data_IF_406720348972
#
_entry.id   IF_406720348972
#
_cell.length_a   1.000
_cell.length_b   1.000
_cell.length_c   1.000
_cell.angle_alpha   90.00
_cell.angle_beta   90.00
_cell.angle_gamma   90.00
#
_symmetry.space_group_name_H-M   'P 1'
#
loop_
_entity.id
_entity.type
_entity.pdbx_description
1 polymer ?
#
# COMPACT_ATOMS: atom_id res chain seq x y z
N UNK A 1 -4.46 12.01 28.08
CA UNK A 1 -5.64 11.85 28.13
C UNK A 1 -6.15 10.72 30.07
N UNK A 2 -6.29 11.20 30.91
CA UNK A 2 -6.76 9.68 31.99
C UNK A 2 -8.33 9.88 32.01
N UNK A 3 -8.76 8.43 31.77
CA UNK A 3 -10.01 8.45 31.98
C UNK A 3 -10.59 7.47 32.97
N UNK A 4 -11.66 7.46 33.71
CA UNK A 4 -12.03 6.70 34.55
C UNK A 4 -13.31 6.19 34.53
N UNK A 5 -13.19 4.92 34.32
CA UNK A 5 -14.99 4.46 33.89
C UNK A 5 -15.37 3.36 34.53
N UNK A 6 -16.71 3.33 34.25
CA UNK A 6 -17.27 2.61 35.22
C UNK A 6 -17.33 0.86 34.89
N UNK A 7 -17.82 0.09 35.39
CA UNK A 7 -18.11 -1.67 34.96
C UNK A 7 -18.47 -0.89 33.83
N UNK A 8 -18.53 -2.01 32.78
CA UNK A 8 -19.28 -2.25 31.47
C UNK A 8 -19.77 -0.82 31.17
N UNK A 9 -18.96 0.07 31.14
CA UNK A 9 -19.26 1.58 30.69
C UNK A 9 -18.18 1.47 29.50
N UNK A 10 -18.56 1.79 28.10
CA UNK A 10 -17.88 1.93 26.99
C UNK A 10 -18.02 3.63 26.50
N UNK A 11 -16.61 4.12 26.14
CA UNK A 11 -16.62 4.96 26.23
C UNK A 11 -15.40 5.69 24.48
N UNK A 12 -15.98 6.40 23.47
CA UNK A 12 -14.86 6.68 22.50
C UNK A 12 -14.95 8.23 22.89
N UNK A 13 -13.31 7.96 22.87
CA UNK A 13 -12.47 9.23 22.76
C UNK A 13 -11.55 9.08 21.52
N UNK A 14 -11.34 10.30 21.11
CA UNK A 14 -10.91 10.05 19.57
C UNK A 14 -9.39 11.14 19.99
N UNK A 15 -8.62 10.42 20.24
CA UNK A 15 -7.13 11.05 20.35
C UNK A 15 -6.57 11.50 18.65
N UNK A 16 -6.25 12.90 18.26
CA UNK A 16 -5.47 13.53 17.18
C UNK A 16 -3.77 13.67 17.84
N UNK A 17 -3.66 12.98 16.89
CA UNK A 17 -1.94 12.68 17.08
C UNK A 17 -2.28 13.45 15.44
N UNK A 18 -0.71 15.09 15.94
CA UNK A 18 -0.42 15.36 14.26
C UNK A 18 0.69 15.88 14.56
N UNK A 19 1.61 15.47 13.61
CA UNK A 19 2.79 15.77 13.61
C UNK A 19 2.98 17.13 12.32
N UNK A 20 3.66 18.13 12.77
CA UNK A 20 3.76 19.41 12.40
C UNK A 20 4.64 19.55 11.95
N UNK A 21 6.37 18.50 11.75
CA UNK A 21 7.47 18.51 11.77
C UNK A 21 8.22 17.71 10.34
N UNK A 22 9.06 18.03 10.08
CA UNK A 22 9.71 17.00 9.07
C UNK A 22 10.19 16.05 9.12
N UNK A 23 10.13 15.21 10.42
CA UNK A 23 11.03 14.29 11.16
C UNK A 23 9.56 12.96 11.36
N UNK A 24 9.94 11.81 10.86
CA UNK A 24 8.77 10.69 11.72
C UNK A 24 8.59 10.63 13.13
N UNK A 25 7.07 11.00 12.98
CA UNK A 25 6.42 10.90 14.55
C UNK A 25 6.50 9.27 14.65
N UNK A 26 7.25 8.85 16.00
CA UNK A 26 7.09 7.53 16.44
C UNK A 26 6.12 7.72 17.50
N UNK A 27 5.32 6.85 17.30
CA UNK A 27 4.34 7.16 18.49
C UNK A 27 3.42 5.64 19.22
N UNK A 28 3.55 5.13 20.38
CA UNK A 28 2.98 3.42 20.53
C UNK A 28 1.88 3.59 21.51
N UNK A 29 0.83 2.91 21.54
CA UNK A 29 -0.24 3.29 22.73
C UNK A 29 0.43 1.54 23.39
N UNK A 30 0.43 2.02 24.25
CA UNK A 30 0.40 1.22 25.56
C UNK A 30 -1.11 0.87 26.56
N UNK A 31 -1.67 0.06 26.17
CA UNK A 31 -2.73 -0.55 26.66
C UNK A 31 -2.74 -1.28 27.70
N UNK A 32 -3.50 -0.85 29.05
CA UNK A 32 -3.86 -1.67 29.97
C UNK A 32 -4.91 -2.78 29.76
N UNK A 33 -4.54 -4.47 29.78
CA UNK A 33 -5.40 -5.29 29.50
C UNK A 33 -6.00 -5.37 30.66
N UNK A 34 -7.62 -4.45 30.55
CA UNK A 34 -8.74 -5.61 31.63
C UNK A 34 -9.23 -6.81 31.12
N UNK A 35 -9.49 -7.90 31.77
CA UNK A 35 -10.20 -9.04 31.34
C UNK A 35 -10.76 -9.01 30.35
N UNK A 36 -10.72 -9.67 29.01
CA UNK A 36 -11.07 -9.62 27.53
C UNK A 36 -10.64 -8.61 26.35
N UNK A 37 -9.35 -8.00 26.98
CA UNK A 37 -8.71 -6.80 25.63
C UNK A 37 -7.84 -7.34 24.56
N UNK A 38 -8.24 -7.41 23.35
CA UNK A 38 -7.61 -7.92 22.49
C UNK A 38 -6.01 -6.81 22.41
N UNK A 39 -4.88 -7.60 23.03
CA UNK A 39 -3.37 -6.71 22.82
C UNK A 39 -3.28 -6.79 21.24
N UNK A 40 -3.09 -5.69 20.91
CA UNK A 40 -2.09 -5.17 19.50
C UNK A 40 -0.66 -5.16 19.64
N UNK A 41 -0.09 -6.56 19.12
CA UNK A 41 1.22 -6.57 19.05
C UNK A 41 1.48 -5.62 17.50
N UNK A 42 2.17 -4.32 17.31
CA UNK A 42 2.43 -4.06 16.77
C UNK A 42 4.53 -5.14 16.04
N UNK A 43 3.94 -5.40 14.71
CA UNK A 43 5.46 -6.58 15.24
C UNK A 43 6.39 -4.78 14.66
N UNK A 44 8.05 -5.66 14.58
CA UNK A 44 9.08 -4.75 14.73
C UNK A 44 8.77 -3.78 13.36
N UNK A 45 8.40 -2.32 13.65
CA UNK A 45 7.98 -1.35 12.80
C UNK A 45 9.44 -0.74 12.48
N UNK A 46 10.37 -1.33 11.12
CA UNK A 46 11.44 -0.99 10.65
C UNK A 46 11.53 0.33 10.21
N UNK A 47 12.68 1.29 10.64
CA UNK A 47 12.49 2.12 9.79
C UNK A 47 12.33 2.77 8.47
N UNK A 48 12.39 4.04 8.13
CA UNK A 48 12.49 4.04 6.19
C UNK A 48 13.82 3.98 5.83
N UNK A 49 14.77 4.00 7.47
CA UNK A 49 16.26 4.31 6.72
C UNK A 49 16.81 3.04 6.54
N UNK A 50 16.25 1.74 7.42
CA UNK A 50 16.33 0.31 7.54
C UNK A 50 16.11 -0.10 5.88
N UNK A 51 14.53 0.54 5.17
CA UNK A 51 14.58 -0.25 4.29
C UNK A 51 15.32 0.43 2.84
N UNK A 52 15.57 2.19 3.25
CA UNK A 52 16.41 2.63 2.27
C UNK A 52 17.75 1.98 2.30
N UNK A 53 18.57 1.41 3.26
CA UNK A 53 19.87 0.86 3.34
C UNK A 53 20.01 -1.11 3.08
N UNK A 54 19.11 -0.79 2.67
CA UNK A 54 18.76 -2.27 1.99
C UNK A 54 19.14 -2.81 0.63
N UNK A 55 19.83 -3.14 0.42
CA UNK A 55 20.65 -3.77 -0.95
C UNK A 55 19.57 -4.60 -1.83
N UNK A 56 19.47 -4.01 -3.04
CA UNK A 56 18.17 -4.83 -4.35
C UNK A 56 18.77 -6.20 -4.06
N UNK A 57 17.60 -7.11 -3.84
CA UNK A 57 17.81 -8.39 -3.57
C UNK A 57 17.72 -8.96 -2.09
N UNK A 58 17.91 -8.41 -1.15
CA UNK A 58 17.72 -9.01 -0.38
C UNK A 58 16.39 -9.39 0.64
N UNK A 59 16.55 -10.56 1.38
CA UNK A 59 15.60 -11.35 1.35
C UNK A 59 14.91 -9.86 3.02
N UNK A 60 13.50 -10.14 2.48
CA UNK A 60 12.52 -9.70 3.75
C UNK A 60 12.32 -10.77 5.09
N UNK A 61 13.40 -9.89 6.14
CA UNK A 61 13.13 -10.97 7.51
C UNK A 61 11.74 -10.45 8.12
N UNK A 62 10.99 -10.00 7.74
CA UNK A 62 10.08 -9.54 8.53
C UNK A 62 9.06 -10.90 8.82
N UNK A 63 9.01 -11.07 10.05
CA UNK A 63 8.19 -12.27 10.13
C UNK A 63 6.96 -11.84 11.50
N UNK A 64 6.06 -12.43 10.77
CA UNK A 64 4.65 -12.08 11.18
C UNK A 64 3.61 -13.07 10.62
N UNK A 65 1.99 -13.06 11.38
CA UNK A 65 1.20 -13.24 10.83
C UNK A 65 0.11 -11.86 10.04
N UNK A 66 0.17 -12.66 8.74
CA UNK A 66 -0.05 -11.48 7.87
C UNK A 66 -2.02 -10.70 8.77
N UNK A 67 -1.75 -9.49 8.68
CA UNK A 67 -2.80 -8.72 9.46
C UNK A 67 -4.30 -8.86 8.11
N UNK A 68 -5.26 -10.29 8.51
CA UNK A 68 -6.58 -10.71 8.20
C UNK A 68 -7.67 -9.60 8.08
N UNK A 69 -7.27 -8.75 7.76
CA UNK A 69 -8.59 -7.67 7.56
C UNK A 69 -9.65 -7.82 6.41
N UNK A 70 -11.00 -7.97 6.50
CA UNK A 70 -11.99 -8.84 5.49
C UNK A 70 -11.63 -6.93 5.01
N UNK A 71 -12.43 -5.83 5.30
CA UNK A 71 -11.98 -4.68 4.97
C UNK A 71 -12.23 -3.62 6.03
N UNK A 72 -12.33 -2.84 5.29
CA UNK A 72 -12.10 -1.07 6.30
C UNK A 72 -12.40 -0.14 5.67
N UNK A 73 -12.05 1.16 6.18
CA UNK A 73 -12.35 2.54 5.81
C UNK A 73 -14.47 2.70 6.73
N UNK A 74 -15.17 3.90 5.77
CA UNK A 74 -14.16 4.42 4.89
C UNK A 74 -12.95 5.67 4.93
N UNK A 75 -12.08 6.47 4.38
CA UNK A 75 -11.40 6.78 4.22
C UNK A 75 -11.67 8.39 4.60
N UNK A 76 -10.94 9.71 5.01
CA UNK A 76 -11.35 10.86 4.94
C UNK A 76 -11.94 11.22 3.19
N UNK A 77 -11.88 10.90 2.21
CA UNK A 77 -12.00 11.02 0.56
C UNK A 77 -13.62 9.67 0.52
N UNK A 78 -13.96 9.00 1.48
CA UNK A 78 -14.61 8.05 1.00
C UNK A 78 -14.30 7.24 0.55
N UNK A 79 -13.44 6.54 0.34
CA UNK A 79 -12.69 5.42 -0.27
C UNK A 79 -13.07 4.29 1.18
N UNK A 80 -13.99 3.13 0.50
CA UNK A 80 -13.73 1.47 1.40
C UNK A 80 -12.61 0.46 0.60
N UNK A 81 -12.58 0.01 1.37
CA UNK A 81 -11.68 -1.34 1.07
C UNK A 81 -12.26 -2.69 1.60
N UNK A 82 -12.39 -4.10 0.59
CA UNK A 82 -13.16 -5.27 0.81
C UNK A 82 -12.21 -6.13 0.64
N UNK A 83 -11.91 -7.65 0.66
CA UNK A 83 -10.87 -8.66 0.49
C UNK A 83 -11.93 -10.15 -0.40
N UNK A 84 -11.48 -10.84 -1.05
CA UNK A 84 -12.24 -11.94 -1.18
C UNK A 84 -12.59 -12.44 0.08
N UNK A 85 -12.07 -12.67 1.02
CA UNK A 85 -12.34 -13.47 2.31
C UNK A 85 -13.52 -12.50 3.30
N UNK A 86 -13.81 -11.63 2.78
CA UNK A 86 -14.95 -10.53 2.78
C UNK A 86 -16.75 -11.29 2.74
N UNK A 87 -17.12 -11.62 2.90
CA UNK A 87 -18.79 -12.24 2.46
C UNK A 87 -19.39 -11.33 1.65
N UNK A 88 -19.36 -9.96 1.61
CA UNK A 88 -19.91 -9.28 0.91
C UNK A 88 -18.89 -8.91 0.35
N UNK A 89 -17.68 -9.20 0.06
CA UNK A 89 -16.66 -8.70 -0.78
C UNK A 89 -16.28 -9.15 -2.51
N UNK A 90 -14.90 -9.06 -2.75
CA UNK A 90 -15.41 -9.21 -4.49
C UNK A 90 -14.86 -10.58 -4.51
N UNK A 91 -15.37 -11.70 -5.42
CA UNK A 91 -14.86 -12.51 -6.02
C UNK A 91 -13.22 -12.36 -6.45
N UNK A 92 -12.62 -13.41 -6.20
CA UNK A 92 -11.07 -13.15 -6.94
C UNK A 92 -11.37 -14.25 -8.18
N UNK A 93 -11.20 -13.40 -9.39
CA UNK A 93 -10.93 -13.90 -10.41
C UNK A 93 -9.93 -13.56 -11.12
N UNK A 94 -8.89 -14.07 -11.74
CA UNK A 94 -7.81 -14.30 -12.64
C UNK A 94 -7.70 -14.56 -13.88
N UNK A 95 -7.79 -12.96 -14.25
CA UNK A 95 -7.59 -12.93 -15.63
C UNK A 95 -6.35 -12.76 -16.72
N UNK A 96 -6.17 -13.65 -17.06
CA UNK A 96 -4.91 -13.60 -18.07
C UNK A 96 -4.64 -12.69 -18.98
N UNK A 97 -4.14 -11.92 -19.73
CA UNK A 97 -4.06 -10.97 -20.44
C UNK A 97 -3.18 -10.83 -21.22
N UNK A 98 -1.76 -12.14 -20.59
CA UNK A 98 -0.78 -12.02 -21.33
C UNK A 98 -0.64 -12.46 -22.94
N UNK A 99 -1.95 -13.15 -23.46
CA UNK A 99 -2.27 -13.30 -25.05
C UNK A 99 -2.75 -11.94 -25.72
N UNK A 100 -3.59 -11.51 -25.22
CA UNK A 100 -4.38 -10.31 -25.64
C UNK A 100 -4.09 -8.91 -25.74
N UNK A 101 -3.25 -8.81 -24.26
CA UNK A 101 -2.52 -7.46 -23.51
C UNK A 101 -1.78 -6.82 -24.79
N UNK A 102 -1.51 -5.66 -24.69
CA UNK A 102 -0.39 -4.89 -24.67
C UNK A 102 0.66 -5.04 -24.07
N UNK A 103 2.05 -5.59 -24.45
CA UNK A 103 3.27 -5.76 -23.96
C UNK A 103 3.55 -3.84 -24.10
N UNK A 104 4.26 -3.81 -22.68
CA UNK A 104 4.36 -2.94 -22.26
C UNK A 104 6.33 -2.29 -22.42
N UNK A 105 6.65 -2.79 -23.45
CA UNK A 105 8.02 -3.39 -24.51
C UNK A 105 8.96 -2.15 -23.73
N UNK A 106 8.58 -0.73 -23.15
CA UNK A 106 9.35 0.12 -22.33
C UNK A 106 10.00 -0.95 -20.87
N UNK A 107 9.35 -1.51 -19.94
CA UNK A 107 9.76 -2.30 -18.74
C UNK A 107 9.87 -3.87 -19.60
N UNK A 108 10.66 -4.14 -20.71
CA UNK A 108 10.66 -5.42 -20.79
C UNK A 108 12.81 -5.07 -20.69
N UNK A 109 13.29 -6.29 -20.64
CA UNK A 109 14.44 -6.08 -19.65
C UNK A 109 15.00 -5.21 -18.65
N UNK A 110 14.38 -4.76 -17.85
CA UNK A 110 14.31 -3.64 -16.73
C UNK A 110 14.39 -3.78 -15.29
N UNK A 111 15.37 -3.34 -14.44
CA UNK A 111 15.55 -3.36 -13.18
C UNK A 111 14.26 -2.57 -12.51
N UNK A 112 14.82 -1.40 -12.84
CA UNK A 112 13.90 -0.33 -12.68
C UNK A 112 13.08 0.64 -13.63
N UNK A 113 12.16 0.79 -13.50
CA UNK A 113 11.47 2.12 -14.62
C UNK A 113 10.06 1.71 -14.68
N UNK A 114 9.45 2.97 -15.34
CA UNK A 114 8.00 2.94 -15.54
C UNK A 114 7.47 3.54 -17.04
N UNK A 115 6.47 2.31 -17.50
CA UNK A 115 5.44 2.97 -18.51
C UNK A 115 4.52 3.78 -18.69
N UNK A 116 4.39 4.80 -19.47
CA UNK A 116 3.66 5.53 -19.39
C UNK A 116 2.02 4.70 -20.07
N UNK A 117 1.18 5.12 -19.54
CA UNK A 117 -0.03 4.16 -20.42
C UNK A 117 -1.09 5.26 -20.23
N UNK A 118 -2.22 5.40 -21.65
CA UNK A 118 -3.22 6.07 -21.68
C UNK A 118 -4.19 5.28 -21.27
N UNK A 119 -5.27 5.99 -20.50
CA UNK A 119 -6.40 5.21 -20.20
C UNK A 119 -7.43 5.49 -21.24
N UNK A 120 -8.17 4.48 -21.16
CA UNK A 120 -9.78 4.53 -22.60
C UNK A 120 -10.73 5.54 -21.65
N UNK A 121 -10.55 5.71 -20.79
CA UNK A 121 -11.82 6.81 -20.31
C UNK A 121 -10.71 7.59 -18.72
N UNK A 122 -11.36 8.21 -18.41
CA UNK A 122 -11.41 8.85 -17.08
C UNK A 122 -11.19 8.52 -15.49
N UNK A 123 -10.27 8.58 -15.31
CA UNK A 123 -10.08 7.60 -13.44
C UNK A 123 -10.26 8.37 -12.33
N UNK A 124 -11.56 9.16 -11.81
CA UNK A 124 -10.93 10.06 -10.43
C UNK A 124 -10.15 9.38 -9.68
N UNK A 125 -9.49 10.01 -9.14
CA UNK A 125 -8.73 9.68 -7.96
C UNK A 125 -8.28 10.43 -7.35
N UNK A 126 -8.66 10.76 -5.48
CA UNK A 126 -8.68 11.58 -4.69
C UNK A 126 -9.15 12.77 -4.99
N UNK A 127 -10.37 13.00 -5.54
CA UNK A 127 -10.82 14.16 -5.92
C UNK A 127 -10.41 15.09 -7.32
N UNK A 128 -9.54 13.74 -8.09
CA UNK A 128 -8.51 14.65 -9.56
C UNK A 128 -8.83 13.66 -10.34
N UNK A 129 -8.88 14.16 -11.41
CA UNK A 129 -9.52 12.96 -12.78
C UNK A 129 -7.84 12.67 -13.59
N UNK A 130 -7.88 11.62 -13.96
CA UNK A 130 -6.14 11.23 -14.74
C UNK A 130 -6.84 10.55 -15.71
N UNK A 131 -6.29 11.08 -17.12
CA UNK A 131 -6.72 10.07 -18.40
C UNK A 131 -4.78 8.99 -18.65
N UNK A 132 -4.23 9.59 -17.98
CA UNK A 132 -2.81 8.22 -18.08
C UNK A 132 -2.44 7.91 -16.74
N UNK A 133 -1.56 6.69 -16.32
CA UNK A 133 -1.12 6.35 -15.63
C UNK A 133 0.17 5.37 -15.94
N UNK A 134 1.11 5.80 -14.67
CA UNK A 134 2.66 5.71 -14.86
C UNK A 134 2.81 4.12 -13.92
N UNK A 135 2.98 2.71 -14.96
CA UNK A 135 2.80 1.70 -14.70
C UNK A 135 4.30 1.23 -14.73
N UNK A 136 5.14 0.64 -13.33
CA UNK A 136 6.47 1.06 -12.59
C UNK A 136 6.46 -0.84 -12.78
N UNK A 137 7.80 -1.00 -12.82
CA UNK A 137 8.26 -2.35 -12.74
C UNK A 137 8.54 -3.18 -11.49
N UNK A 138 8.32 -2.43 -10.73
CA UNK A 138 8.46 -2.86 -9.51
C UNK A 138 6.75 -2.98 -8.73
N UNK A 139 5.75 -3.19 -9.51
CA UNK A 139 4.27 -3.93 -9.25
C UNK A 139 3.44 -2.99 -9.06
N UNK A 140 3.51 -1.72 -8.91
CA UNK A 140 2.77 -0.48 -8.61
C UNK A 140 2.24 0.69 -9.65
N UNK A 141 1.52 1.52 -10.04
CA UNK A 141 1.57 2.59 -10.44
C UNK A 141 1.12 3.79 -10.07
N UNK A 142 1.17 4.97 -10.80
CA UNK A 142 0.87 6.22 -10.43
C UNK A 142 -0.10 7.15 -11.53
N UNK A 143 -0.63 7.90 -11.24
CA UNK A 143 -1.43 8.83 -12.28
C UNK A 143 -0.80 10.34 -12.13
N UNK A 144 0.23 10.61 -11.36
CA UNK A 144 0.85 12.13 -11.87
C UNK A 144 2.03 12.23 -12.38
N UNK A 145 3.05 11.34 -12.09
CA UNK A 145 4.59 10.88 -12.87
C UNK A 145 4.79 9.32 -12.57
N UNK A 146 5.71 9.70 -13.64
CA UNK A 146 6.58 8.01 -13.52
C UNK A 146 7.72 8.15 -12.63
N UNK A 147 7.91 6.93 -11.66
CA UNK A 147 9.01 6.55 -10.72
C UNK A 147 9.80 5.65 -11.06
N UNK A 148 11.35 5.85 -10.68
CA UNK A 148 11.80 4.41 -10.84
C UNK A 148 12.52 3.69 -9.34
N UNK A 149 11.84 3.93 -8.64
CA UNK A 149 11.76 3.39 -7.12
C UNK A 149 11.25 2.29 -6.90
N UNK A 150 12.17 1.34 -5.94
CA UNK A 150 12.11 -0.29 -6.05
C UNK A 150 10.57 -0.55 -5.72
N UNK A 151 10.17 0.51 -4.74
CA UNK A 151 8.70 -0.06 -4.76
C UNK A 151 9.02 -0.64 -3.27
N UNK A 152 9.93 -0.62 -2.24
CA UNK A 152 10.02 -1.58 -1.23
C UNK A 152 9.60 -0.73 0.74
N UNK A 153 8.79 0.02 -0.01
CA UNK A 153 8.88 0.90 1.89
C UNK A 153 7.31 1.17 2.04
N UNK A 154 7.30 0.89 3.46
CA UNK A 154 5.48 0.81 4.40
C UNK A 154 5.44 2.24 3.84
N UNK A 155 4.33 2.10 3.49
CA UNK A 155 2.83 3.05 3.38
C UNK A 155 2.41 3.95 4.67
N UNK A 156 2.10 5.08 4.90
CA UNK A 156 2.21 5.99 4.30
C UNK A 156 4.15 6.28 4.39
N UNK A 157 4.11 7.01 3.28
CA UNK A 157 5.43 7.20 3.18
C UNK A 157 6.07 8.51 1.81
N UNK A 158 6.81 9.68 2.29
CA UNK A 158 7.22 10.74 1.60
C UNK A 158 8.55 10.14 0.32
N UNK A 159 8.63 8.65 0.48
CA UNK A 159 9.92 8.04 -0.44
C UNK A 159 9.23 7.59 -2.04
N UNK A 160 7.57 7.33 -1.83
CA UNK A 160 7.33 7.05 -3.08
C UNK A 160 6.29 8.00 -3.68
N UNK A 161 6.13 8.38 -4.65
CA UNK A 161 5.77 9.30 -5.27
C UNK A 161 4.11 8.85 -4.65
N UNK A 162 3.12 10.47 -4.57
CA UNK A 162 1.79 10.44 -4.83
C UNK A 162 1.03 10.15 -5.42
N UNK A 163 -0.20 9.72 -5.21
CA UNK A 163 -1.14 9.35 -5.99
C UNK A 163 -1.26 7.69 -6.70
N UNK A 164 -0.49 6.76 -5.69
CA UNK A 164 -0.38 5.75 -6.35
C UNK A 164 -0.99 4.16 -6.00
N UNK A 165 -1.01 3.53 -6.83
CA UNK A 165 -2.15 2.18 -5.94
C UNK A 165 -1.01 1.30 -6.24
N UNK A 166 -0.42 0.33 -5.66
CA UNK A 166 0.34 -0.41 -4.80
C UNK A 166 0.01 -2.19 -4.83
N UNK A 167 -0.81 -2.93 -5.90
CA UNK A 167 -1.46 -4.02 -5.89
C UNK A 167 0.21 -5.41 -5.13
N UNK A 168 0.88 -5.07 -5.76
CA UNK A 168 2.27 -6.18 -5.80
C UNK A 168 3.63 -4.76 -5.64
N UNK A 169 3.62 -4.08 -4.57
CA UNK A 169 5.02 -3.23 -4.78
C UNK A 169 6.32 -3.92 -4.30
N UNK A 170 6.52 -4.53 -4.60
CA UNK A 170 8.06 -5.44 -4.35
C UNK A 170 9.47 -4.72 -5.08
N UNK A 171 10.23 -4.89 -4.93
CA UNK A 171 11.72 -4.80 -5.81
C UNK A 171 11.55 -6.54 -6.98
N UNK A 172 11.51 -6.30 -7.93
CA UNK A 172 11.20 -6.68 -9.02
C UNK A 172 11.93 -6.79 -9.90
N UNK A 173 12.87 -7.22 -10.55
CA UNK A 173 13.87 -7.41 -12.05
C UNK A 173 13.08 -7.92 -13.28
N UNK A 174 12.90 -7.39 -13.93
CA UNK A 174 11.73 -8.08 -14.94
C UNK A 174 13.48 -8.06 -16.13
N UNK A 175 14.81 -7.64 -15.88
CA UNK A 175 15.95 -8.11 -17.05
C UNK A 175 16.05 -9.52 -16.40
N UNK A 176 15.85 -10.07 -15.11
CA UNK A 176 15.98 -11.63 -15.30
C UNK A 176 14.64 -12.78 -15.45
N UNK A 177 13.64 -12.02 -16.02
CA UNK A 177 12.19 -12.62 -16.89
C UNK A 177 11.07 -11.85 -16.14
N UNK A 178 10.14 -11.89 -16.84
CA UNK A 178 9.06 -11.67 -16.92
C UNK A 178 8.39 -10.31 -18.19
N UNK A 179 6.95 -9.91 -18.02
CA UNK A 179 6.42 -9.36 -18.80
C UNK A 179 5.68 -8.48 -18.22
N UNK A 180 4.89 -6.87 -18.39
CA UNK A 180 4.02 -6.34 -17.96
C UNK A 180 3.23 -6.18 -19.38
N UNK A 181 1.96 -6.50 -19.54
CA UNK A 181 0.95 -6.09 -19.96
C UNK A 181 -0.21 -5.08 -19.82
N UNK A 182 -0.85 -4.57 -20.47
CA UNK A 182 -2.28 -3.99 -20.70
C UNK A 182 -2.64 -4.07 -21.57
N UNK A 183 -4.54 -4.22 -20.51
CA UNK A 183 -5.65 -4.38 -21.41
C UNK A 183 -6.65 -3.40 -21.44
N UNK A 184 -7.35 -2.91 -22.27
CA UNK A 184 -8.48 -2.70 -22.00
C UNK A 184 -9.99 -2.79 -22.89
#
# INVERSE_FOLDING_TARGET
VSQTLAMNEERKVTLAIRNSGGSVLNWALKGATGLGGKSFSLGTVFSQEHFAAMAKGTTDERRGAPISMLGGGPDFHGYSWSDSKDAAGPDHEWTDISKNGKLLSELSDKDDGFAKVALPFSVEFYGKEYKEAFVNANGYLTFEKGAEDHGHFPLPTPMMPGNLVTPFAMDLNLARGGNVYVHS
#
